data_IF_840562005493
#
_entry.id   IF_840562005493
#
_cell.length_a   1.000
_cell.length_b   1.000
_cell.length_c   1.000
_cell.angle_alpha   90.00
_cell.angle_beta   90.00
_cell.angle_gamma   90.00
#
_symmetry.space_group_name_H-M   'P 1'
#
loop_
_entity.id
_entity.type
_entity.pdbx_description
1 polymer ?
#
# COMPACT_ATOMS: atom_id res chain seq x y z
N UNK A 1 -77.42 -6.41 69.11
CA UNK A 1 -76.67 -6.04 67.68
C UNK A 1 -74.98 -5.78 67.60
N UNK A 2 -73.85 -6.31 67.89
CA UNK A 2 -72.74 -5.57 68.35
C UNK A 2 -72.01 -6.24 66.80
N UNK A 3 -71.09 -5.08 66.31
CA UNK A 3 -70.66 -4.81 65.06
C UNK A 3 -68.99 -4.94 65.91
N UNK A 4 -68.04 -6.32 64.94
CA UNK A 4 -67.10 -6.65 65.33
C UNK A 4 -66.04 -5.49 64.33
N UNK A 5 -64.84 -4.84 64.82
CA UNK A 5 -64.35 -3.97 63.62
C UNK A 5 -62.49 -4.54 64.00
N UNK A 6 -62.36 -5.06 62.22
CA UNK A 6 -61.44 -5.71 62.36
C UNK A 6 -60.19 -4.38 62.23
N UNK A 7 -58.87 -4.83 62.63
CA UNK A 7 -58.11 -3.43 62.22
C UNK A 7 -56.86 -4.58 61.36
N UNK A 8 -56.78 -3.75 60.09
CA UNK A 8 -55.93 -4.60 58.96
C UNK A 8 -54.35 -3.65 58.86
N UNK A 9 -53.72 -4.40 59.31
CA UNK A 9 -51.99 -3.97 59.53
C UNK A 9 -51.60 -4.05 57.97
N UNK A 10 -51.24 -2.21 57.42
CA UNK A 10 -50.88 -2.51 55.94
C UNK A 10 -49.12 -2.38 56.49
N UNK A 11 -48.51 -3.58 55.90
CA UNK A 11 -46.82 -3.37 55.56
C UNK A 11 -46.81 -3.18 54.26
N UNK A 12 -45.65 -1.96 54.61
CA UNK A 12 -45.43 -1.21 53.48
C UNK A 12 -43.74 -1.68 52.74
N UNK A 13 -43.51 -1.98 52.40
CA UNK A 13 -41.86 -2.77 51.83
C UNK A 13 -41.09 -1.35 51.22
N UNK A 14 -39.83 -0.94 52.45
CA UNK A 14 -39.42 0.16 51.69
C UNK A 14 -38.16 0.09 50.67
N UNK A 15 -38.57 0.15 49.42
CA UNK A 15 -37.44 0.39 48.23
C UNK A 15 -36.37 1.38 48.32
N UNK A 16 -35.09 0.42 48.76
CA UNK A 16 -33.71 0.98 48.91
C UNK A 16 -32.87 1.79 47.33
N UNK A 17 -33.31 2.10 46.88
CA UNK A 17 -32.70 2.59 45.53
C UNK A 17 -31.22 3.29 45.62
N UNK A 18 -30.13 1.79 45.24
CA UNK A 18 -29.05 2.12 45.15
C UNK A 18 -28.70 3.16 43.76
N UNK A 19 -27.97 4.58 44.16
CA UNK A 19 -27.51 5.37 43.50
C UNK A 19 -26.71 4.61 42.84
N UNK A 20 -26.06 4.23 42.02
CA UNK A 20 -24.76 4.07 41.03
C UNK A 20 -24.24 5.01 40.26
N UNK A 21 -23.74 5.48 40.92
CA UNK A 21 -22.67 6.89 39.84
C UNK A 21 -22.12 5.97 39.06
N UNK A 22 -22.24 5.94 37.09
CA UNK A 22 -21.54 6.17 36.12
C UNK A 22 -20.23 6.09 36.60
N UNK A 23 -19.43 4.89 36.40
CA UNK A 23 -18.06 4.93 36.35
C UNK A 23 -17.31 4.69 35.02
N UNK A 24 -17.38 5.85 34.44
CA UNK A 24 -16.40 6.60 33.23
C UNK A 24 -15.15 5.61 33.62
N UNK A 25 -14.98 4.58 33.11
CA UNK A 25 -13.97 3.74 32.60
C UNK A 25 -12.69 5.24 32.50
N UNK A 26 -11.38 5.54 32.72
CA UNK A 26 -10.43 6.54 32.61
C UNK A 26 -9.96 6.07 31.50
N UNK A 27 -9.77 6.99 30.61
CA UNK A 27 -8.94 6.87 29.21
C UNK A 27 -7.34 5.94 28.99
N UNK A 28 -7.51 4.65 28.75
CA UNK A 28 -6.26 4.00 28.25
C UNK A 28 -4.79 4.97 28.00
N UNK A 29 -3.81 4.71 28.63
CA UNK A 29 -2.32 5.43 28.02
C UNK A 29 -1.91 4.97 26.44
N UNK A 30 -3.08 6.72 25.95
CA UNK A 30 -2.65 6.56 24.44
C UNK A 30 -4.08 7.06 23.94
N UNK A 31 -5.38 6.71 24.49
CA UNK A 31 -6.43 6.93 23.91
C UNK A 31 -6.39 8.34 24.18
N UNK A 32 -6.64 9.21 22.00
CA UNK A 32 -6.78 10.07 22.04
C UNK A 32 -5.53 11.01 21.93
N UNK A 33 -4.25 9.70 21.91
CA UNK A 33 -3.16 10.38 20.73
C UNK A 33 -3.67 9.60 19.56
N UNK A 34 -3.56 11.39 18.67
CA UNK A 34 -3.46 10.58 17.15
C UNK A 34 -2.48 9.92 16.49
N UNK A 35 -2.47 8.56 16.20
CA UNK A 35 -1.08 7.63 15.40
C UNK A 35 -0.43 9.01 14.57
N UNK A 36 0.83 8.53 14.43
CA UNK A 36 1.81 9.15 13.48
C UNK A 36 1.94 7.75 12.39
N UNK A 37 2.10 6.73 12.41
CA UNK A 37 1.77 5.69 11.78
C UNK A 37 0.70 5.57 10.41
N UNK A 38 0.47 4.94 9.21
CA UNK A 38 0.16 4.45 8.68
C UNK A 38 -0.02 3.18 8.45
N UNK A 39 -1.08 2.73 7.55
CA UNK A 39 -1.23 1.38 7.26
C UNK A 39 -0.90 1.23 5.73
N UNK A 40 -1.10 0.28 5.80
CA UNK A 40 -1.02 -0.41 4.09
C UNK A 40 -2.01 -1.29 3.99
N UNK A 41 -3.34 -1.90 3.44
CA UNK A 41 -3.85 -3.01 2.75
C UNK A 41 -4.44 -3.27 1.65
N UNK A 42 -4.47 -4.71 1.39
CA UNK A 42 -4.82 -4.89 0.10
C UNK A 42 -5.88 -6.18 0.09
N UNK A 43 -5.86 -7.00 -1.19
CA UNK A 43 -7.12 -7.94 -1.33
C UNK A 43 -6.75 -9.25 0.52
N UNK A 44 -5.93 -9.55 0.68
CA UNK A 44 -6.11 -10.51 1.72
C UNK A 44 -6.80 -9.54 2.62
N UNK A 45 -6.95 -8.53 2.91
CA UNK A 45 -8.23 -8.19 3.90
C UNK A 45 -9.42 -7.83 3.49
N UNK A 46 -9.70 -8.22 2.75
CA UNK A 46 -11.78 -8.14 1.68
C UNK A 46 -12.33 -8.55 2.52
N UNK A 47 -12.16 -9.56 3.59
CA UNK A 47 -13.39 -10.27 4.59
C UNK A 47 -13.09 -10.09 6.07
N UNK A 48 -11.82 -9.17 6.34
CA UNK A 48 -11.32 -9.13 7.71
C UNK A 48 -11.76 -7.44 7.98
N UNK A 49 -11.66 -7.20 9.85
CA UNK A 49 -11.50 -5.80 10.09
C UNK A 49 -10.56 -5.00 9.98
N UNK A 50 -10.61 -4.18 9.23
CA UNK A 50 -9.75 -3.11 8.51
C UNK A 50 -9.38 -2.34 9.89
N UNK A 51 -7.75 -2.00 10.52
CA UNK A 51 -7.25 -1.02 10.88
C UNK A 51 -7.95 0.08 11.20
N UNK A 52 -7.87 0.68 12.41
CA UNK A 52 -8.83 2.23 12.80
C UNK A 52 -7.34 3.15 13.24
N UNK A 53 -7.50 4.39 13.21
CA UNK A 53 -6.75 5.25 13.70
C UNK A 53 -5.44 5.40 13.11
N UNK A 54 -5.41 5.42 12.14
CA UNK A 54 -4.14 5.36 10.97
C UNK A 54 -4.25 6.64 10.42
N UNK A 55 -2.24 7.28 10.59
CA UNK A 55 -2.58 8.75 10.03
C UNK A 55 -2.61 8.86 8.32
N UNK A 56 -2.21 7.52 7.95
CA UNK A 56 -2.32 8.05 6.35
C UNK A 56 -2.27 6.41 5.90
N UNK A 57 -2.72 6.26 4.42
CA UNK A 57 -3.43 4.77 4.32
C UNK A 57 -2.69 4.47 2.96
N UNK A 58 -2.24 3.18 2.66
CA UNK A 58 -1.89 2.48 1.14
C UNK A 58 -2.53 1.98 0.99
N UNK A 59 -3.38 1.47 -0.63
CA UNK A 59 -4.43 0.40 -0.50
C UNK A 59 -3.57 -0.05 -2.18
N UNK A 60 -3.73 -1.34 -2.03
CA UNK A 60 -2.62 -2.42 -2.93
C UNK A 60 -3.77 -2.53 -4.13
N UNK A 61 -3.64 -2.10 -5.36
CA UNK A 61 -4.47 -1.81 -6.67
C UNK A 61 -4.69 -3.41 -7.11
N UNK A 62 -3.59 -4.17 -6.95
CA UNK A 62 -3.73 -5.54 -7.58
C UNK A 62 -3.58 -6.22 -6.78
N UNK A 63 -4.25 -7.95 -6.87
CA UNK A 63 -4.17 -8.92 -5.57
C UNK A 63 -3.23 -9.55 -5.83
N UNK A 64 -1.79 -9.31 -5.67
CA UNK A 64 -1.21 -10.12 -5.67
C UNK A 64 -0.09 -10.34 -6.98
N UNK A 65 -0.66 -10.00 -8.03
CA UNK A 65 -0.35 -10.40 -9.14
C UNK A 65 -0.58 -9.02 -10.16
N UNK A 66 0.65 -8.55 -11.39
CA UNK A 66 0.64 -7.54 -11.82
C UNK A 66 -0.08 -7.34 -13.03
N UNK A 67 -1.15 -8.59 -12.91
CA UNK A 67 -2.21 -8.52 -14.02
C UNK A 67 -3.84 -8.79 -13.50
N UNK A 68 -4.07 -9.02 -12.14
CA UNK A 68 -4.89 -9.40 -11.66
C UNK A 68 -5.78 -7.97 -10.77
N UNK A 69 -7.10 -8.09 -10.33
CA UNK A 69 -7.87 -6.59 -9.54
C UNK A 69 -8.10 -7.09 -8.16
N UNK A 70 -7.90 -5.99 -7.41
CA UNK A 70 -8.33 -6.29 -5.91
C UNK A 70 -9.69 -6.01 -6.16
N UNK A 71 -10.29 -7.10 -5.63
CA UNK A 71 -12.16 -6.64 -6.06
C UNK A 71 -12.27 -6.07 -4.64
N UNK A 72 -11.54 -5.63 -3.62
CA UNK A 72 -12.16 -4.52 -2.52
C UNK A 72 -11.49 -4.17 -2.53
N UNK A 73 -10.89 -2.94 -3.38
CA UNK A 73 -10.11 -1.73 -3.32
C UNK A 73 -11.35 -0.41 -3.67
N UNK A 74 -12.61 -0.76 -3.98
CA UNK A 74 -13.57 0.48 -3.78
C UNK A 74 -13.85 0.45 -2.35
N UNK A 75 -13.97 -0.15 -1.43
CA UNK A 75 -14.02 -0.72 -0.34
C UNK A 75 -12.57 -0.11 0.43
N UNK A 76 -11.63 -0.34 0.55
CA UNK A 76 -10.54 -0.02 0.67
C UNK A 76 -9.60 1.25 0.94
N UNK A 77 -10.05 1.75 -0.95
CA UNK A 77 -10.11 3.25 -0.74
C UNK A 77 -11.06 4.05 0.27
N UNK A 78 -11.81 3.77 0.12
CA UNK A 78 -13.05 5.08 1.46
C UNK A 78 -12.50 4.55 2.38
N UNK A 79 -12.22 3.23 3.06
CA UNK A 79 -11.22 3.25 4.10
C UNK A 79 -10.15 4.08 4.60
N UNK A 80 -9.81 3.95 3.52
CA UNK A 80 -8.08 4.91 3.45
C UNK A 80 -8.60 6.47 3.52
N UNK A 81 -9.65 6.87 3.49
CA UNK A 81 -10.08 8.72 3.48
C UNK A 81 -10.41 8.93 4.72
N UNK A 82 -11.06 7.55 5.76
CA UNK A 82 -10.98 8.10 7.31
C UNK A 82 -9.60 8.34 7.96
N UNK A 83 -8.47 8.09 7.03
CA UNK A 83 -7.25 8.36 7.72
C UNK A 83 -7.04 9.76 8.22
N UNK A 84 -6.68 9.83 9.41
CA UNK A 84 -6.57 11.22 10.35
C UNK A 84 -5.71 12.37 9.87
N UNK A 85 -4.70 12.45 8.80
CA UNK A 85 -3.95 12.91 7.85
C UNK A 85 -2.95 13.12 8.15
N UNK A 86 -1.19 13.27 7.87
CA UNK A 86 -0.08 13.59 8.61
C UNK A 86 0.87 14.23 7.77
N UNK A 87 1.48 15.56 7.77
CA UNK A 87 2.28 16.67 6.92
C UNK A 87 2.96 15.80 6.21
N UNK A 88 3.61 15.17 6.21
CA UNK A 88 5.07 14.40 5.36
C UNK A 88 3.89 13.32 4.28
N UNK A 89 3.01 12.53 4.85
CA UNK A 89 2.29 11.91 3.50
C UNK A 89 0.91 12.04 3.33
N UNK A 90 0.71 12.09 2.28
CA UNK A 90 -0.81 11.80 1.55
C UNK A 90 -2.02 10.48 2.14
N UNK A 91 -2.84 11.43 2.46
CA UNK A 91 -4.00 10.70 3.23
C UNK A 91 -4.12 9.18 2.56
N UNK A 92 -4.18 9.00 1.56
CA UNK A 92 -4.12 8.30 0.51
C UNK A 92 -3.18 8.11 -0.51
N UNK A 93 -2.45 6.66 -0.72
CA UNK A 93 -1.27 6.52 -1.62
C UNK A 93 -2.04 5.29 -1.96
N UNK A 94 -1.13 4.73 -3.11
CA UNK A 94 -1.31 3.14 -3.51
C UNK A 94 0.09 2.34 -4.31
N UNK A 95 -0.49 1.07 -3.60
CA UNK A 95 0.74 0.17 -4.63
C UNK A 95 0.29 -0.58 -5.51
N UNK A 96 1.05 -1.15 -6.19
CA UNK A 96 0.88 -2.53 -6.76
C UNK A 96 2.06 -3.07 -7.16
N UNK A 97 1.44 -4.83 -6.78
CA UNK A 97 2.58 -5.69 -7.22
C UNK A 97 3.33 -5.80 -8.60
N UNK A 98 4.63 -5.41 -8.74
CA UNK A 98 5.00 -5.53 -9.73
C UNK A 98 5.90 -6.94 -10.55
N UNK A 99 6.06 -7.07 -11.72
CA UNK A 99 6.48 -8.50 -12.43
C UNK A 99 7.70 -8.10 -13.25
N UNK A 100 8.18 -9.01 -13.88
CA UNK A 100 8.69 -9.55 -15.35
C UNK A 100 8.59 -10.99 -15.29
N UNK A 101 7.24 -11.75 -15.97
CA UNK A 101 7.26 -12.87 -16.07
C UNK A 101 7.91 -13.27 -17.24
N UNK A 102 8.33 -12.73 -17.85
CA UNK A 102 8.85 -13.18 -19.75
C UNK A 102 7.86 -13.98 -19.99
N UNK A 103 8.65 -15.25 -20.56
CA UNK A 103 7.56 -15.98 -21.68
C UNK A 103 6.62 -16.96 -20.35
N UNK A 104 6.79 -16.95 -19.14
CA UNK A 104 5.90 -17.41 -18.48
C UNK A 104 4.14 -16.46 -18.29
N UNK A 105 4.23 -15.36 -18.65
CA UNK A 105 2.99 -13.91 -18.50
C UNK A 105 1.96 -14.99 -19.39
N UNK A 106 1.09 -14.52 -18.74
CA UNK A 106 -0.23 -14.89 -20.07
C UNK A 106 -0.08 -13.42 -21.15
N UNK A 107 0.27 -12.64 -20.97
CA UNK A 107 0.39 -11.82 -22.10
C UNK A 107 1.93 -10.93 -21.95
N UNK A 108 2.22 -10.67 -23.07
CA UNK A 108 4.14 -9.84 -23.24
C UNK A 108 3.84 -8.90 -24.69
N UNK A 109 4.44 -8.19 -24.23
CA UNK A 109 4.20 -6.83 -25.91
C UNK A 109 4.87 -7.52 -26.83
N UNK A 110 4.13 -6.89 -27.84
CA UNK A 110 5.68 -7.51 -29.25
C UNK A 110 5.41 -6.16 -30.12
N UNK A 111 5.15 -5.04 -29.46
CA UNK A 111 5.57 -3.68 -30.17
C UNK A 111 5.67 -2.36 -29.20
N UNK A 112 5.61 -1.07 -29.31
CA UNK A 112 5.86 -0.19 -28.79
C UNK A 112 4.75 0.57 -28.59
N UNK A 113 3.43 0.08 -28.95
CA UNK A 113 2.17 0.62 -28.51
C UNK A 113 1.34 0.04 -27.10
N UNK A 114 1.26 1.05 -26.30
CA UNK A 114 -0.16 0.54 -25.07
C UNK A 114 -1.22 1.85 -24.65
N UNK A 115 -1.94 2.10 -24.48
CA UNK A 115 -3.29 0.94 -25.34
C UNK A 115 -2.93 0.54 -26.69
N UNK A 116 -3.87 -0.43 -27.87
CA UNK A 116 -3.52 -0.81 -28.99
C UNK A 116 -3.52 1.04 -29.75
N UNK A 117 -2.81 1.08 -30.54
CA UNK A 117 -2.95 2.51 -31.66
C UNK A 117 -2.25 3.76 -30.72
N UNK A 118 -1.53 3.77 -29.40
CA UNK A 118 -0.63 4.90 -28.81
C UNK A 118 0.79 4.45 -28.87
N UNK A 119 1.54 4.26 -29.73
CA UNK A 119 2.85 4.84 -29.47
C UNK A 119 3.31 5.25 -28.35
N UNK A 120 4.56 4.55 -27.71
CA UNK A 120 5.09 4.95 -26.55
C UNK A 120 6.62 5.36 -27.06
N UNK A 121 6.95 6.17 -26.10
CA UNK A 121 8.82 6.34 -26.58
C UNK A 121 9.54 4.91 -26.10
N UNK A 122 10.07 4.29 -26.90
CA UNK A 122 11.40 3.40 -25.89
C UNK A 122 12.74 3.71 -25.71
N UNK A 123 12.98 4.06 -24.76
CA UNK A 123 14.91 4.28 -24.36
C UNK A 123 15.76 2.93 -24.66
N UNK A 124 15.17 1.98 -24.68
CA UNK A 124 15.71 0.87 -25.14
C UNK A 124 15.58 0.80 -26.52
N UNK A 125 15.11 1.24 -27.64
CA UNK A 125 14.97 0.72 -28.88
C UNK A 125 13.50 -0.14 -29.13
N UNK A 126 13.14 -0.89 -30.06
CA UNK A 126 12.26 -1.02 -30.69
C UNK A 126 11.77 -2.83 -29.73
N UNK A 127 10.63 -2.72 -28.81
CA UNK A 127 10.11 -3.71 -28.35
C UNK A 127 9.57 -4.78 -29.76
N UNK A 128 9.94 -5.76 -30.26
CA UNK A 128 9.63 -6.59 -31.09
C UNK A 128 9.26 -8.14 -30.81
N UNK A 129 7.95 -9.02 -31.67
CA UNK A 129 7.68 -10.31 -31.08
C UNK A 129 9.03 -11.22 -30.62
N UNK A 130 8.44 -11.47 -28.92
CA UNK A 130 9.56 -12.93 -28.87
C UNK A 130 10.85 -12.29 -28.31
N UNK A 131 11.09 -10.62 -28.13
CA UNK A 131 12.12 -9.90 -27.12
C UNK A 131 11.28 -10.00 -25.51
N UNK A 132 12.36 -10.81 -24.74
CA UNK A 132 12.06 -10.99 -23.56
C UNK A 132 13.49 -10.05 -22.85
N UNK A 133 14.44 -8.97 -23.45
CA UNK A 133 15.07 -7.69 -23.27
C UNK A 133 14.63 -6.87 -22.62
N UNK A 134 15.27 -5.95 -22.56
CA UNK A 134 14.98 -4.61 -22.15
C UNK A 134 14.29 -3.43 -22.60
N UNK A 135 14.04 -3.92 -24.23
CA UNK A 135 12.70 -3.06 -24.78
C UNK A 135 11.29 -3.37 -24.30
N UNK A 136 11.47 -4.95 -24.86
CA UNK A 136 10.02 -5.55 -24.19
C UNK A 136 9.59 -5.45 -23.04
N UNK A 137 10.48 -5.62 -21.69
CA UNK A 137 10.16 -5.50 -20.45
C UNK A 137 9.43 -3.83 -19.95
N UNK A 138 10.05 -2.90 -20.53
CA UNK A 138 9.56 -1.34 -20.41
C UNK A 138 8.19 -1.24 -20.92
N UNK A 139 7.88 -2.01 -22.15
CA UNK A 139 6.70 -1.62 -22.60
C UNK A 139 5.65 -2.86 -21.84
N UNK A 140 6.08 -4.08 -21.24
CA UNK A 140 5.67 -4.82 -20.16
C UNK A 140 5.78 -3.33 -18.83
N UNK A 141 6.10 -3.08 -18.18
CA UNK A 141 6.03 -2.02 -17.73
C UNK A 141 5.25 -1.35 -17.61
N UNK A 142 5.01 -0.34 -18.65
CA UNK A 142 4.38 0.26 -18.98
C UNK A 142 3.02 0.07 -19.44
N UNK A 143 2.47 -1.03 -19.90
CA UNK A 143 1.43 -1.69 -19.71
C UNK A 143 0.77 -1.96 -18.71
N UNK A 144 1.97 -2.73 -17.94
CA UNK A 144 0.58 -2.86 -16.65
C UNK A 144 0.40 -1.51 -15.69
N UNK A 145 1.61 -0.19 -15.95
CA UNK A 145 1.19 0.73 -14.96
C UNK A 145 0.07 1.05 -15.80
N UNK A 146 -0.53 1.59 -16.72
CA UNK A 146 -1.65 2.22 -17.38
C UNK A 146 -2.83 0.93 -17.26
N UNK A 147 -2.49 -0.13 -17.27
CA UNK A 147 -3.88 -0.83 -16.59
C UNK A 147 -4.46 -1.25 -14.91
N UNK A 148 -2.90 -0.60 -14.22
CA UNK A 148 -3.32 -0.11 -12.83
C UNK A 148 -4.10 1.70 -12.73
N UNK A 149 -3.57 1.83 -13.62
CA UNK A 149 -4.26 3.46 -13.67
C UNK A 149 -5.89 3.37 -14.05
N UNK A 150 -5.80 2.75 -14.98
CA UNK A 150 -7.26 3.01 -16.08
C UNK A 150 -8.60 1.97 -15.75
N UNK A 151 -7.87 0.61 -15.49
CA UNK A 151 -8.62 -0.76 -15.89
C UNK A 151 -9.39 -1.55 -14.87
N UNK A 152 -8.51 -0.50 -13.06
CA UNK A 152 -8.78 -1.26 -11.62
C UNK A 152 -9.58 -0.53 -11.40
N UNK A 153 -10.39 0.18 -11.66
CA UNK A 153 -11.51 0.96 -10.80
C UNK A 153 -10.52 2.26 -9.93
N UNK A 154 -9.56 2.61 -10.00
CA UNK A 154 -9.25 3.86 -9.33
C UNK A 154 -9.68 5.11 -10.27
N UNK A 155 -10.34 6.14 -9.69
CA UNK A 155 -10.30 7.70 -9.67
C UNK A 155 -9.34 8.50 -9.78
N UNK A 156 -9.37 9.24 -10.89
CA UNK A 156 -7.83 10.18 -10.79
C UNK A 156 -6.89 10.07 -10.47
N UNK A 157 -6.08 8.66 -10.92
CA UNK A 157 -5.44 8.23 -10.94
C UNK A 157 -3.31 9.15 -10.81
N UNK A 158 -4.10 10.19 -11.70
CA UNK A 158 -3.15 11.17 -11.31
C UNK A 158 -3.00 11.75 -9.67
N UNK A 159 -3.85 11.97 -9.08
CA UNK A 159 -3.87 12.32 -8.13
C UNK A 159 -3.43 11.90 -6.88
N UNK A 160 -3.30 10.55 -7.34
CA UNK A 160 -1.79 9.49 -6.01
C UNK A 160 -0.43 9.44 -6.35
N UNK A 161 0.14 8.92 -4.69
CA UNK A 161 1.67 8.71 -4.87
C UNK A 161 1.29 7.08 -4.99
N UNK A 162 2.07 6.55 -6.24
CA UNK A 162 1.92 4.68 -6.31
C UNK A 162 3.27 4.58 -6.01
N UNK A 163 3.36 3.48 -5.23
CA UNK A 163 4.36 2.35 -4.42
C UNK A 163 4.77 1.44 -5.61
N UNK A 164 6.20 0.95 -6.10
CA UNK A 164 6.21 -0.13 -6.73
C UNK A 164 6.41 -1.25 -5.99
N UNK A 165 6.01 -2.11 -5.51
CA UNK A 165 6.02 -3.26 -5.01
C UNK A 165 7.31 -4.13 -5.69
N UNK A 166 7.77 -4.36 -4.91
CA UNK A 166 9.16 -5.15 -5.41
C UNK A 166 9.80 -6.10 -4.63
N UNK A 167 9.07 -7.34 -4.50
CA UNK A 167 9.30 -8.44 -3.73
C UNK A 167 9.10 -9.78 -4.38
N UNK A 168 9.75 -10.70 -3.58
CA UNK A 168 10.69 -12.15 -3.92
C UNK A 168 9.32 -13.24 -4.40
N UNK A 169 8.08 -13.21 -3.90
CA UNK A 169 6.94 -13.47 -3.57
C UNK A 169 6.32 -12.99 -5.71
N UNK A 170 6.24 -11.62 -6.03
CA UNK A 170 6.29 -11.40 -7.12
C UNK A 170 7.18 -12.61 -8.46
N UNK A 171 6.38 -12.09 -9.55
CA UNK A 171 6.98 -13.15 -10.70
C UNK A 171 7.91 -12.01 -11.38
N UNK A 172 9.20 -12.63 -11.52
CA UNK A 172 10.62 -11.96 -11.79
C UNK A 172 11.70 -12.41 -12.91
N UNK A 173 12.21 -12.17 -13.33
CA UNK A 173 13.62 -12.86 -14.11
C UNK A 173 14.53 -12.70 -13.43
N UNK A 174 14.66 -14.16 -13.20
CA UNK A 174 15.91 -15.00 -12.14
C UNK A 174 17.17 -14.45 -12.64
N UNK A 175 17.30 -14.67 -14.07
CA UNK A 175 18.76 -13.85 -15.29
C UNK A 175 19.04 -12.69 -15.68
N UNK A 176 18.17 -11.82 -16.03
CA UNK A 176 17.94 -10.27 -16.21
C UNK A 176 17.56 -9.63 -15.38
N UNK A 177 18.51 -8.70 -14.25
CA UNK A 177 18.26 -8.05 -13.55
C UNK A 177 17.89 -6.42 -14.46
N UNK A 178 18.97 -6.65 -15.91
CA UNK A 178 18.47 -5.33 -16.22
C UNK A 178 17.09 -4.79 -16.98
N UNK A 179 16.76 -6.20 -17.55
CA UNK A 179 14.98 -6.42 -17.74
C UNK A 179 13.96 -6.06 -16.87
N UNK A 180 14.33 -6.48 -15.39
CA UNK A 180 13.44 -5.92 -14.22
C UNK A 180 13.62 -4.78 -13.98
N UNK A 181 14.53 -4.51 -14.38
CA UNK A 181 14.92 -2.93 -14.09
C UNK A 181 14.00 -1.72 -15.43
N UNK A 182 14.07 -2.79 -16.39
CA UNK A 182 13.36 -1.83 -17.59
C UNK A 182 12.30 -1.98 -17.57
N UNK A 183 11.44 -3.05 -16.82
CA UNK A 183 10.05 -3.01 -16.23
C UNK A 183 9.31 -1.56 -15.22
N UNK A 184 10.23 -1.42 -14.30
CA UNK A 184 10.05 -0.60 -13.51
C UNK A 184 10.54 0.77 -13.92
N UNK A 185 11.07 0.68 -14.69
CA UNK A 185 10.88 1.84 -14.96
C UNK A 185 10.03 2.86 -16.37
N UNK A 186 9.61 1.72 -17.33
CA UNK A 186 8.51 1.56 -18.07
C UNK A 186 7.31 2.28 -17.15
N UNK A 187 7.06 1.44 -16.23
CA UNK A 187 5.87 2.06 -14.82
C UNK A 187 5.61 3.09 -14.58
N UNK A 188 7.20 3.79 -13.96
CA UNK A 188 7.49 5.06 -13.97
C UNK A 188 7.22 6.19 -14.96
N UNK A 189 7.64 5.56 -15.95
CA UNK A 189 7.62 6.63 -16.69
C UNK A 189 6.27 6.59 -17.26
N UNK A 190 5.22 5.96 -17.49
CA UNK A 190 4.06 5.84 -17.18
C UNK A 190 2.99 6.72 -16.59
N UNK A 191 3.55 6.10 -14.89
CA UNK A 191 2.91 7.04 -14.05
C UNK A 191 3.02 8.56 -13.83
N UNK A 192 4.39 9.01 -14.54
CA UNK A 192 5.09 10.44 -14.32
C UNK A 192 4.17 10.77 -15.18
N UNK A 193 3.97 10.53 -16.88
CA UNK A 193 3.31 10.49 -18.13
C UNK A 193 1.54 11.01 -17.91
N UNK A 194 0.97 10.98 -16.34
CA UNK A 194 -0.29 11.11 -16.40
C UNK A 194 -0.32 12.51 -15.17
N UNK A 195 0.96 12.38 -14.68
CA UNK A 195 1.28 13.23 -13.84
C UNK A 195 1.41 12.92 -11.95
N UNK A 196 1.18 11.35 -11.87
CA UNK A 196 1.51 11.23 -10.93
C UNK A 196 2.88 10.93 -10.71
N UNK A 197 2.79 10.76 -8.83
CA UNK A 197 4.46 10.50 -8.13
C UNK A 197 4.28 9.13 -7.87
N UNK A 198 5.92 8.80 -8.12
CA UNK A 198 6.16 7.12 -8.37
C UNK A 198 6.93 7.07 -6.37
N UNK A 199 7.02 6.03 -5.91
CA UNK A 199 8.27 5.50 -5.16
C UNK A 199 8.31 3.98 -5.22
N UNK A 200 9.15 3.56 -4.58
CA UNK A 200 9.84 2.00 -4.82
C UNK A 200 9.44 1.15 -3.21
N UNK A 201 9.22 0.28 -3.52
CA UNK A 201 9.21 -0.42 -2.03
C UNK A 201 9.76 -1.95 -2.25
N UNK A 202 10.81 -2.29 -1.21
CA UNK A 202 11.06 -3.48 -0.66
C UNK A 202 11.98 -3.34 0.48
N UNK A 203 12.53 -4.76 0.21
CA UNK A 203 13.72 -5.13 1.34
C UNK A 203 14.97 -4.58 0.68
N UNK A 204 16.08 -4.23 1.01
CA UNK A 204 17.31 -4.28 0.60
C UNK A 204 17.80 -5.62 -0.10
N UNK A 205 17.76 -6.83 0.61
CA UNK A 205 18.02 -7.93 0.37
C UNK A 205 17.10 -8.46 -1.21
N UNK A 206 15.76 -8.38 -0.89
CA UNK A 206 15.21 -8.34 -2.38
C UNK A 206 15.38 -8.00 -3.49
N UNK A 207 15.50 -6.30 -3.23
CA UNK A 207 16.09 -5.17 -4.07
C UNK A 207 17.53 -5.75 -4.46
N UNK A 208 18.25 -5.96 -3.76
CA UNK A 208 19.69 -6.26 -4.44
C UNK A 208 19.63 -7.39 -5.67
N UNK A 209 18.50 -8.51 -5.07
CA UNK A 209 18.23 -9.74 -5.86
C UNK A 209 17.67 -9.66 -6.86
N UNK A 210 16.57 -9.05 -6.79
CA UNK A 210 15.37 -8.68 -8.14
C UNK A 210 15.97 -7.49 -9.22
N UNK A 211 16.60 -6.57 -8.41
CA UNK A 211 17.12 -4.95 -9.35
C UNK A 211 18.26 -4.84 -9.42
N UNK A 212 18.99 -5.10 -7.85
CA UNK A 212 20.17 -4.49 -7.89
C UNK A 212 21.00 -3.29 -7.97
N UNK A 213 21.69 -3.21 -8.89
CA UNK A 213 22.75 -1.29 -8.32
C UNK A 213 21.60 -0.79 -9.96
N UNK A 214 21.28 0.66 -9.57
CA UNK A 214 20.49 1.52 -10.46
C UNK A 214 21.51 2.91 -10.39
N UNK A 215 22.06 2.67 -12.32
CA UNK A 215 22.34 3.66 -12.55
C UNK A 215 21.69 5.45 -12.40
N UNK A 216 22.43 6.32 -12.49
CA UNK A 216 22.32 7.86 -12.23
C UNK A 216 21.35 8.21 -13.53
N UNK A 217 21.90 7.00 -14.21
CA UNK A 217 20.69 7.92 -15.58
C UNK A 217 19.16 7.70 -15.18
N UNK A 218 19.10 6.25 -14.57
CA UNK A 218 17.67 5.60 -14.84
C UNK A 218 16.77 6.66 -14.10
N UNK A 219 15.61 6.32 -14.50
CA UNK A 219 14.45 7.36 -13.81
C UNK A 219 14.15 7.20 -12.35
N UNK A 220 14.41 5.82 -12.17
CA UNK A 220 14.40 5.20 -11.21
C UNK A 220 15.17 5.86 -9.94
N UNK A 221 16.62 6.44 -10.26
CA UNK A 221 17.64 6.70 -9.02
C UNK A 221 17.39 7.74 -8.02
N UNK A 222 16.45 8.03 -8.31
CA UNK A 222 15.67 9.16 -7.22
C UNK A 222 14.27 9.31 -6.18
N UNK A 223 14.11 7.98 -6.99
CA UNK A 223 12.58 7.49 -6.20
C UNK A 223 12.96 7.55 -4.97
N UNK A 224 11.82 7.90 -4.13
CA UNK A 224 11.67 7.66 -2.40
C UNK A 224 11.70 6.35 -2.30
N UNK A 225 12.53 5.23 -1.28
CA UNK A 225 11.87 4.22 -0.84
C UNK A 225 11.12 3.96 0.48
N UNK A 226 10.53 2.76 0.07
CA UNK A 226 9.52 2.25 1.18
C UNK A 226 9.94 0.83 1.67
N UNK A 227 10.67 1.39 3.09
CA UNK A 227 11.83 -0.34 3.16
C UNK A 227 11.16 -1.10 4.33
N UNK A 228 10.81 -2.02 3.74
CA UNK A 228 10.04 -3.56 4.17
C UNK A 228 11.57 -4.09 5.70
N UNK A 229 10.59 -4.93 6.87
CA UNK A 229 11.60 -5.71 7.19
C UNK A 229 11.91 -5.12 9.15
N UNK A 230 10.87 -3.69 9.19
CA UNK A 230 11.29 -3.79 10.66
C UNK A 230 10.58 -5.01 11.57
N UNK A 231 11.01 -4.94 13.06
CA UNK A 231 10.42 -6.27 13.59
C UNK A 231 9.26 -5.34 14.48
N UNK A 232 9.13 -4.39 14.47
CA UNK A 232 8.54 -3.12 15.39
C UNK A 232 8.27 -1.49 15.32
N UNK A 233 7.60 -0.63 15.67
CA UNK A 233 7.97 0.56 15.26
C UNK A 233 8.88 1.31 15.77
N UNK A 234 9.93 0.80 16.91
CA UNK A 234 11.52 1.38 17.35
C UNK A 234 12.76 0.85 16.12
N UNK A 235 12.37 -0.50 15.87
CA UNK A 235 13.25 -0.88 14.43
C UNK A 235 12.59 -0.16 13.50
N UNK A 236 11.31 0.36 12.61
CA UNK A 236 10.95 1.06 11.54
C UNK A 236 11.57 2.50 11.83
N UNK A 237 11.43 3.07 12.74
CA UNK A 237 11.93 4.53 13.09
C UNK A 237 13.42 4.83 12.96
N UNK A 238 14.36 3.88 13.45
CA UNK A 238 15.57 3.20 13.15
C UNK A 238 15.92 2.95 11.58
N UNK A 239 15.03 2.38 11.01
CA UNK A 239 15.38 2.12 9.64
C UNK A 239 15.19 3.56 8.68
N UNK A 240 15.10 4.30 8.90
CA UNK A 240 14.56 5.56 8.29
C UNK A 240 16.26 6.41 7.77
N UNK A 241 16.99 6.23 8.98
CA UNK A 241 18.80 5.96 8.61
C UNK A 241 19.25 5.44 7.69
N UNK A 242 18.78 3.79 7.56
CA UNK A 242 19.13 2.99 6.52
C UNK A 242 19.54 3.78 5.13
N UNK A 243 20.74 3.10 4.30
CA UNK A 243 20.80 3.52 2.83
C UNK A 243 19.09 2.80 2.37
N UNK A 244 18.36 4.07 1.08
CA UNK A 244 17.55 3.71 0.10
C UNK A 244 17.78 2.88 -0.52
N UNK A 245 16.66 2.42 -1.29
CA UNK A 245 16.96 1.14 -2.57
C UNK A 245 17.84 1.75 -3.73
N UNK A 246 17.53 2.97 -3.83
CA UNK A 246 18.43 3.37 -5.27
C UNK A 246 19.56 4.73 -4.74
N UNK A 247 20.97 4.42 -5.13
CA UNK A 247 21.98 5.64 -4.30
C UNK A 247 21.15 7.10 -4.74
N UNK A 248 20.80 7.45 -5.58
CA UNK A 248 19.95 8.77 -5.23
C UNK A 248 18.57 9.39 -4.52
N UNK A 249 18.10 8.13 -4.11
CA UNK A 249 17.16 8.16 -3.22
C UNK A 249 17.12 8.63 -1.77
N UNK A 250 15.77 8.62 -1.26
CA UNK A 250 15.84 8.81 0.36
C UNK A 250 14.90 7.73 0.97
N UNK A 251 15.08 7.18 2.33
CA UNK A 251 13.65 6.60 2.90
C UNK A 251 12.61 8.12 3.40
N UNK A 252 11.29 7.68 2.75
CA UNK A 252 10.53 8.08 2.84
C UNK A 252 9.45 7.17 3.82
N UNK A 253 9.33 6.19 3.81
CA UNK A 253 8.86 4.93 4.81
C UNK A 253 9.26 3.88 5.27
N UNK A 254 9.03 2.89 6.39
CA UNK A 254 9.63 2.27 6.82
C UNK A 254 8.40 1.11 7.31
N UNK A 255 8.47 -0.08 7.18
CA UNK A 255 7.05 -0.91 7.44
C UNK A 255 7.82 -2.16 8.26
N UNK A 256 6.62 -2.24 9.55
CA UNK A 256 6.91 -3.51 9.91
C UNK A 256 5.55 -3.63 10.17
N UNK A 257 5.40 -5.17 11.19
CA UNK A 257 4.13 -6.06 11.23
C UNK A 257 3.84 -6.13 12.59
N UNK A 258 2.18 -6.09 12.73
CA UNK A 258 2.03 -5.87 13.91
C UNK A 258 0.58 -6.61 13.99
N UNK A 259 0.19 -7.29 14.86
CA UNK A 259 -0.85 -8.57 15.02
C UNK A 259 -1.85 -8.56 14.01
N UNK A 260 -1.18 -8.70 12.92
CA UNK A 260 -1.52 -9.31 11.59
C UNK A 260 -1.94 -8.05 10.52
N UNK A 261 -1.43 -7.01 10.64
CA UNK A 261 -1.51 -5.90 9.96
C UNK A 261 -0.19 -4.87 9.38
N UNK A 262 -0.09 -4.82 8.34
CA UNK A 262 1.72 -3.61 7.81
C UNK A 262 1.18 -2.28 8.70
N UNK A 263 2.11 -2.00 9.54
CA UNK A 263 2.11 -0.52 9.77
C UNK A 263 3.41 0.15 8.88
N UNK A 264 3.04 1.13 8.88
CA UNK A 264 4.15 2.32 8.27
C UNK A 264 4.61 3.69 9.05
N UNK A 265 6.04 3.38 9.50
CA UNK A 265 6.71 4.79 10.01
C UNK A 265 7.16 5.46 8.37
N UNK A 266 6.72 6.81 8.96
CA UNK A 266 7.07 8.16 8.50
C UNK A 266 8.42 8.44 8.35
N UNK A 267 9.08 8.47 7.11
CA UNK A 267 10.55 9.03 7.57
C UNK A 267 10.74 10.70 7.50
N UNK A 268 11.13 11.76 8.50
CA UNK A 268 11.87 13.12 8.53
C UNK A 268 12.64 13.19 7.00
#
# INVERSE_FOLDING_TARGET
MGVALWLLFLLVPALLQLSGSPSFASPSPGEGKQSVLGNDISWPQCTTGLPTGQAFAIVGVNNGLANNSNPCLAEQLRWAEDSAGHPEQPTVSLYVNTANPTAAGSWWPDNDEYPAGRAVHNPYGPCTPGDHGKACAYMYGYAKAYDDAYLRGVSNPAGYFWWLDVETENTWSGTDKNANRAVLEGMTDFFHSIGAKVGIYSTGQQWEQIVGTVSSSSNLYSLPSWLAGSLNASGAASACSNAPLTGGGRVALTQFVLQGFDYNYPCP
#
